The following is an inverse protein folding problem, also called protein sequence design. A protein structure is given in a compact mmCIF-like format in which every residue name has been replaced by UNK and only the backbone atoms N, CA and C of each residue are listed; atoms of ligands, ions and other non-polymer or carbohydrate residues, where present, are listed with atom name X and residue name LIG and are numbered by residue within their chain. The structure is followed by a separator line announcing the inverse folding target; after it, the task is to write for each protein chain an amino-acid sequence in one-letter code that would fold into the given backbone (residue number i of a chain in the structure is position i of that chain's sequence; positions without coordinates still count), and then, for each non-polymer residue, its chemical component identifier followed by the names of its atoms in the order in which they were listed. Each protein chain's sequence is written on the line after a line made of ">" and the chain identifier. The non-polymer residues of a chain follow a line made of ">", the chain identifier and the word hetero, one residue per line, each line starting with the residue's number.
data_IF_567306205486
#
_entry.id   IF_567306205486
#
_cell.length_a   1.000
_cell.length_b   1.000
_cell.length_c   1.000
_cell.angle_alpha   90.00
_cell.angle_beta   90.00
_cell.angle_gamma   90.00
#
_symmetry.space_group_name_H-M   'P 1'
#
loop_
_entity.id
_entity.type
_entity.pdbx_description
1 polymer ?
#
# COMPACT_ATOMS: atom_id res chain seq x y z
N UNK A 1 20.12 17.37 -18.18
CA UNK A 1 19.77 16.80 -16.94
C UNK A 1 19.17 18.32 -15.64
N UNK A 2 18.91 19.61 -16.44
CA UNK A 2 17.50 20.16 -15.92
C UNK A 2 15.99 19.73 -15.82
N UNK A 3 15.99 19.28 -17.69
CA UNK A 3 14.40 18.74 -17.86
C UNK A 3 14.15 17.04 -17.46
N UNK A 4 15.16 16.72 -16.90
CA UNK A 4 15.25 15.32 -16.37
C UNK A 4 15.18 15.27 -15.25
N UNK A 5 15.61 16.08 -13.84
CA UNK A 5 15.44 16.67 -12.87
C UNK A 5 13.61 16.92 -12.87
N UNK A 6 13.40 17.91 -13.49
CA UNK A 6 12.03 18.71 -13.32
C UNK A 6 10.96 17.40 -13.65
N UNK A 7 10.97 16.65 -14.88
CA UNK A 7 10.21 15.28 -14.83
C UNK A 7 10.15 13.97 -13.37
N UNK A 8 10.67 13.97 -12.65
CA UNK A 8 11.87 13.46 -11.42
C UNK A 8 10.35 14.15 -10.87
N UNK A 9 10.97 15.60 -10.51
CA UNK A 9 9.96 16.74 -9.62
C UNK A 9 8.64 16.31 -10.02
N UNK A 10 7.93 16.14 -10.90
CA UNK A 10 6.86 15.91 -11.68
C UNK A 10 6.34 14.76 -11.18
N UNK A 11 7.19 13.14 -11.16
CA UNK A 11 6.52 12.54 -11.10
C UNK A 11 6.76 12.29 -9.59
N UNK A 12 7.03 12.28 -8.94
CA UNK A 12 7.53 12.69 -7.13
C UNK A 12 6.30 13.50 -6.86
N UNK A 13 5.93 14.66 -6.66
CA UNK A 13 4.96 14.96 -6.70
C UNK A 13 4.00 15.04 -6.92
N UNK A 14 3.51 14.36 -7.95
CA UNK A 14 2.43 13.50 -8.98
C UNK A 14 2.01 12.03 -8.04
N UNK A 15 2.72 11.33 -7.76
CA UNK A 15 2.58 10.57 -7.51
C UNK A 15 2.28 10.82 -5.30
N UNK A 16 3.47 11.73 -5.08
CA UNK A 16 3.02 12.04 -3.35
C UNK A 16 1.25 12.65 -3.16
N UNK A 17 1.01 13.50 -4.37
CA UNK A 17 -0.22 14.21 -3.99
C UNK A 17 -1.46 12.95 -4.12
N UNK A 18 -1.15 12.11 -5.18
CA UNK A 18 -2.43 11.21 -5.42
C UNK A 18 -2.38 10.41 -4.35
N UNK A 19 -1.60 9.57 -4.08
CA UNK A 19 -1.85 8.68 -2.57
C UNK A 19 -2.20 8.97 -1.27
N UNK A 20 -1.75 10.87 -1.07
CA UNK A 20 -2.04 11.44 -0.09
C UNK A 20 -3.05 11.62 0.11
N UNK A 21 -3.58 12.63 -1.32
CA UNK A 21 -5.29 12.83 -0.95
C UNK A 21 -6.13 11.24 -1.40
N UNK A 22 -6.26 10.66 -2.09
CA UNK A 22 -6.43 8.85 -1.85
C UNK A 22 -6.19 8.17 -0.19
N UNK A 23 -5.25 8.06 0.33
CA UNK A 23 -5.63 8.40 1.82
C UNK A 23 -6.30 8.80 2.46
N UNK A 24 -6.20 10.31 2.64
CA UNK A 24 -7.04 10.49 3.19
C UNK A 24 -8.60 10.96 2.85
N UNK A 25 -9.03 10.63 1.76
CA UNK A 25 -10.38 10.25 1.40
C UNK A 25 -10.70 9.22 2.45
N UNK A 26 -9.52 7.82 2.05
CA UNK A 26 -9.81 6.91 2.44
C UNK A 26 -10.12 7.05 3.77
N UNK A 27 -9.39 7.21 4.94
CA UNK A 27 -9.93 7.46 6.13
C UNK A 27 -10.97 8.27 6.10
N UNK A 28 -11.48 9.78 5.75
CA UNK A 28 -12.66 10.24 5.93
C UNK A 28 -13.53 9.73 5.25
N UNK A 29 -13.43 8.58 4.42
CA UNK A 29 -14.96 7.93 4.31
C UNK A 29 -15.68 6.82 5.62
N UNK A 30 -14.21 6.43 6.18
CA UNK A 30 -14.64 5.34 7.03
C UNK A 30 -14.24 5.76 8.78
N UNK A 31 -13.77 7.25 8.86
CA UNK A 31 -14.07 7.88 10.28
C UNK A 31 -14.91 8.64 10.75
N UNK A 32 -15.58 9.10 9.32
CA UNK A 32 -16.25 10.77 9.80
C UNK A 32 -17.90 10.20 9.36
N UNK A 33 -18.88 11.08 9.61
CA UNK A 33 -20.14 10.46 9.36
C UNK A 33 -20.53 11.50 7.94
N UNK A 34 -21.37 10.79 7.40
CA UNK A 34 -21.94 11.22 6.13
C UNK A 34 -23.43 11.84 7.24
N UNK A 35 -24.27 13.15 6.78
CA UNK A 35 -25.24 13.82 7.43
C UNK A 35 -26.29 12.64 8.76
N UNK A 36 -24.91 12.34 9.26
CA UNK A 36 -24.91 11.88 10.96
C UNK A 36 -24.99 10.22 10.53
N UNK A 37 -25.03 9.81 9.73
CA UNK A 37 -24.23 7.93 9.50
C UNK A 37 -23.26 7.69 9.03
N UNK A 38 -22.58 6.86 9.81
CA UNK A 38 -21.13 6.07 9.50
C UNK A 38 -21.16 4.77 8.66
N UNK A 39 -19.72 4.98 7.74
CA UNK A 39 -19.92 3.69 6.66
C UNK A 39 -19.46 2.54 6.90
N UNK A 40 -20.15 1.93 7.48
CA UNK A 40 -20.26 0.55 8.17
C UNK A 40 -19.67 -0.66 7.38
N UNK A 41 -19.95 -0.61 5.96
CA UNK A 41 -19.60 -1.59 4.86
C UNK A 41 -18.28 -1.35 4.48
N UNK A 42 -16.69 -2.07 5.23
CA UNK A 42 -15.42 -2.12 4.79
C UNK A 42 -15.31 -2.81 3.19
N UNK A 43 -16.09 -3.78 3.34
CA UNK A 43 -15.81 -4.94 2.33
C UNK A 43 -17.18 -4.23 0.71
N UNK A 44 -17.77 -3.10 1.20
CA UNK A 44 -18.23 -2.58 -0.22
C UNK A 44 -17.17 -1.70 -0.51
N UNK A 45 -15.99 -0.93 0.60
CA UNK A 45 -15.54 -0.03 -0.36
C UNK A 45 -14.26 -0.90 -0.79
N UNK A 46 -13.72 -1.99 -0.35
CA UNK A 46 -12.99 -2.80 -0.98
C UNK A 46 -13.46 -3.24 -2.35
N UNK A 47 -14.53 -3.36 -2.76
CA UNK A 47 -14.94 -3.87 -3.83
C UNK A 47 -15.15 -2.40 -4.66
N UNK A 48 -15.66 -1.01 -4.72
CA UNK A 48 -15.27 -0.23 -5.29
C UNK A 48 -13.96 0.40 -5.42
N UNK A 49 -12.94 -0.08 -4.51
CA UNK A 49 -11.76 0.35 -5.03
C UNK A 49 -11.04 -0.99 -6.25
N UNK A 50 -11.84 -2.20 -6.22
CA UNK A 50 -11.34 -3.20 -7.02
C UNK A 50 -12.05 -3.17 -8.70
N UNK A 51 -13.24 -2.31 -8.24
CA UNK A 51 -13.82 -1.96 -9.37
C UNK A 51 -12.93 -0.86 -10.24
N UNK A 52 -12.56 -0.07 -9.71
CA UNK A 52 -11.86 0.69 -10.04
C UNK A 52 -10.88 0.34 -10.47
N UNK A 53 -9.86 -0.39 -9.53
CA UNK A 53 -8.35 -1.22 -10.27
C UNK A 53 -9.23 -2.14 -11.71
N UNK A 54 -9.97 -2.90 -11.96
CA UNK A 54 -10.52 -3.96 -12.75
C UNK A 54 -10.45 -2.95 -13.86
N UNK A 55 -11.28 -1.83 -14.18
CA UNK A 55 -11.77 -0.79 -15.07
C UNK A 55 -10.02 0.13 -15.70
N UNK A 56 -9.46 0.59 -14.60
CA UNK A 56 -7.86 1.13 -15.06
C UNK A 56 -7.08 0.13 -16.02
N UNK A 57 -6.89 -1.40 -15.09
CA UNK A 57 -6.22 -2.01 -15.84
C UNK A 57 -7.04 -2.63 -17.19
N UNK A 58 -8.16 -2.67 -17.72
CA UNK A 58 -8.69 -2.98 -18.37
C UNK A 58 -8.19 -1.91 -19.77
N UNK A 59 -8.64 -0.83 -19.06
CA UNK A 59 -8.30 0.71 -19.95
C UNK A 59 -6.61 0.42 -20.45
N UNK A 60 -5.65 0.02 -19.29
CA UNK A 60 -4.27 0.09 -19.68
C UNK A 60 -3.62 -1.27 -20.81
N UNK A 61 -4.58 -2.72 -20.84
CA UNK A 61 -4.76 -3.64 -21.21
C UNK A 61 -4.54 -3.18 -23.02
N UNK A 62 -6.02 -2.44 -22.83
CA UNK A 62 -6.60 -2.05 -24.79
C UNK A 62 -5.78 -1.20 -24.62
N UNK A 63 -5.37 -0.29 -24.32
CA UNK A 63 -4.10 0.77 -24.41
C UNK A 63 -2.67 -0.01 -25.19
N UNK A 64 -2.56 -0.71 -24.24
CA UNK A 64 -0.89 -0.88 -24.38
C UNK A 64 -0.77 -2.59 -25.61
N UNK A 65 -1.79 -3.33 -25.17
CA UNK A 65 -1.89 -4.51 -26.21
C UNK A 65 -0.96 -5.30 -25.66
N UNK A 66 -0.31 -5.68 -24.23
CA UNK A 66 0.66 -6.61 -23.55
C UNK A 66 0.40 -8.03 -24.61
N UNK A 67 1.62 -8.94 -24.89
CA UNK A 67 1.88 -9.74 -25.50
C UNK A 67 0.76 -11.20 -24.94
N UNK A 68 0.62 -12.05 -25.27
CA UNK A 68 -0.42 -12.85 -24.53
C UNK A 68 0.37 -13.96 -23.66
N UNK A 69 0.02 -14.24 -22.82
CA UNK A 69 0.35 -14.95 -21.64
C UNK A 69 0.08 -16.40 -21.47
N UNK A 70 0.91 -17.11 -21.11
CA UNK A 70 0.59 -18.78 -20.81
C UNK A 70 0.10 -19.34 -19.58
N UNK A 71 0.45 -18.29 -18.65
CA UNK A 71 0.12 -18.36 -17.32
C UNK A 71 -0.94 -18.82 -17.16
N UNK A 72 -1.33 -19.73 -15.70
CA UNK A 72 -2.28 -20.37 -15.59
C UNK A 72 -3.40 -19.42 -14.88
N UNK A 73 -4.79 -19.27 -15.30
CA UNK A 73 -5.87 -18.76 -14.61
C UNK A 73 -5.80 -19.08 -13.11
N UNK A 74 -5.89 -20.34 -12.37
CA UNK A 74 -6.35 -20.34 -11.20
C UNK A 74 -4.92 -19.73 -10.12
N UNK A 75 -3.98 -19.63 -10.79
CA UNK A 75 -2.47 -19.24 -10.00
C UNK A 75 -2.82 -17.65 -9.70
N UNK A 76 -3.40 -16.98 -10.22
CA UNK A 76 -3.85 -15.65 -10.06
C UNK A 76 -4.98 -15.14 -8.94
N UNK A 77 -5.56 -16.48 -8.60
CA UNK A 77 -7.06 -16.32 -7.51
C UNK A 77 -6.09 -16.42 -5.95
N UNK A 78 -4.63 -17.04 -5.76
CA UNK A 78 -3.75 -16.97 -4.89
C UNK A 78 -3.43 -15.13 -4.35
N UNK A 79 -2.79 -14.90 -5.22
CA UNK A 79 -2.45 -13.55 -4.47
C UNK A 79 -3.96 -12.47 -5.12
N UNK A 80 -4.93 -12.97 -5.29
CA UNK A 80 -6.32 -12.01 -5.38
C UNK A 80 -6.81 -12.01 -3.96
N UNK A 81 -7.28 -13.27 -3.55
CA UNK A 81 -7.65 -13.26 -2.34
C UNK A 81 -7.00 -13.02 -1.06
N UNK A 82 -5.24 -12.94 -0.84
CA UNK A 82 -5.13 -11.91 -0.07
C UNK A 82 -4.49 -10.85 0.19
N UNK A 83 -4.92 -10.24 -1.75
CA UNK A 83 -4.75 -8.44 -1.76
C UNK A 83 -6.17 -8.39 -1.31
N UNK A 84 -7.25 -8.75 -1.43
CA UNK A 84 -8.89 -8.81 -0.97
C UNK A 84 -8.63 -8.71 0.55
N UNK A 85 -7.96 -9.92 1.31
CA UNK A 85 -8.01 -9.57 3.09
C UNK A 85 -6.93 -8.74 2.97
N UNK A 86 -5.92 -8.19 2.64
CA UNK A 86 -5.17 -7.01 2.88
C UNK A 86 -6.03 -5.78 2.90
N UNK A 87 -6.65 -5.72 1.92
CA UNK A 87 -7.75 -4.40 1.81
C UNK A 87 -8.56 -4.47 2.73
N UNK A 88 -9.28 -5.35 3.21
CA UNK A 88 -10.54 -5.30 4.01
C UNK A 88 -9.81 -5.37 5.69
N UNK A 89 -8.68 -5.88 5.63
CA UNK A 89 -7.93 -6.01 7.01
C UNK A 89 -7.00 -4.74 7.49
N UNK A 90 -6.78 -3.61 6.49
CA UNK A 90 -6.32 -2.67 6.15
C UNK A 90 -7.77 -1.34 6.91
N UNK A 91 -8.54 -1.60 5.59
CA UNK A 91 -9.50 -0.60 6.21
C UNK A 91 -10.38 -0.61 7.31
N UNK A 92 -10.58 -2.14 8.10
CA UNK A 92 -11.18 -1.97 9.55
C UNK A 92 -10.25 -1.86 10.25
N UNK A 93 -8.70 -1.92 10.34
CA UNK A 93 -7.94 -1.09 11.05
C UNK A 93 -8.30 0.17 11.26
N UNK A 94 -8.63 0.99 10.50
CA UNK A 94 -8.59 2.66 10.44
C UNK A 94 -10.08 2.88 11.23
N UNK A 95 -10.62 1.92 11.97
CA UNK A 95 -11.68 2.06 12.47
C UNK A 95 -11.04 1.62 13.92
N UNK A 96 -10.24 1.14 14.54
CA UNK A 96 -9.45 1.08 15.67
C UNK A 96 -8.68 1.37 15.67
N UNK A 97 -7.61 1.98 14.78
CA UNK A 97 -6.43 2.83 14.80
C UNK A 97 -5.93 3.87 13.73
N UNK A 98 -5.49 4.86 14.11
CA UNK A 98 -5.28 6.27 13.65
C UNK A 98 -4.41 6.02 12.31
N UNK A 99 -4.76 6.92 10.87
CA UNK A 99 -3.64 6.71 9.73
C UNK A 99 -2.37 7.02 10.23
N UNK A 100 -1.53 7.96 11.19
CA UNK A 100 -0.24 8.12 11.27
C UNK A 100 0.06 6.56 12.02
N UNK A 101 -0.27 5.59 12.65
CA UNK A 101 -0.26 4.63 13.36
C UNK A 101 -0.08 3.20 12.08
N UNK A 102 -1.09 3.85 11.40
CA UNK A 102 -1.21 2.56 10.30
C UNK A 102 0.41 2.76 9.03
N UNK A 103 0.40 4.43 9.43
CA UNK A 103 1.92 4.37 8.37
C UNK A 103 3.12 4.02 8.94
N UNK A 104 3.27 3.96 10.25
CA UNK A 104 4.47 3.30 11.06
C UNK A 104 4.39 1.92 10.97
N UNK A 105 3.08 1.25 11.43
CA UNK A 105 3.08 -0.22 10.58
C UNK A 105 3.37 -0.55 8.89
N UNK A 106 2.98 0.11 8.15
CA UNK A 106 3.50 0.22 7.07
C UNK A 106 5.36 0.05 6.86
N UNK A 107 5.92 0.96 7.91
CA UNK A 107 7.46 0.73 7.68
C UNK A 107 7.95 -0.68 8.32
N UNK A 108 7.15 -1.55 8.93
CA UNK A 108 7.02 -2.63 9.51
C UNK A 108 7.25 -3.64 8.33
N UNK A 109 6.28 -3.39 7.23
CA UNK A 109 6.66 -4.03 6.11
C UNK A 109 7.64 -5.19 6.02
N UNK A 110 8.43 -4.37 5.81
CA UNK A 110 9.64 -4.95 5.17
C UNK A 110 9.85 -6.39 5.66
N UNK A 111 9.80 -6.67 7.23
CA UNK A 111 10.07 -7.86 7.65
C UNK A 111 8.98 -8.89 7.54
N UNK A 112 7.79 -8.75 7.30
CA UNK A 112 7.06 -10.27 6.72
C UNK A 112 7.51 -10.60 5.71
N UNK A 113 7.75 -9.18 4.74
CA UNK A 113 7.81 -9.54 3.36
C UNK A 113 9.00 -10.30 2.97
N UNK A 114 10.02 -10.16 3.85
CA UNK A 114 11.38 -11.16 3.66
C UNK A 114 11.08 -12.35 4.28
N UNK A 115 10.81 -12.19 5.26
CA UNK A 115 9.98 -13.86 5.87
C UNK A 115 9.53 -14.67 5.19
N UNK A 116 8.38 -13.70 4.49
CA UNK A 116 7.27 -14.67 3.36
C UNK A 116 8.48 -14.86 2.26
N UNK A 117 9.32 -13.91 1.95
CA UNK A 117 10.17 -14.30 0.43
C UNK A 117 11.00 -15.74 0.73
N UNK A 118 11.58 -15.29 1.94
CA UNK A 118 11.91 -16.62 2.41
C UNK A 118 11.33 -18.47 2.48
N UNK A 119 10.21 -18.20 3.39
CA UNK A 119 9.55 -19.21 2.61
C UNK A 119 8.73 -19.56 1.81
N UNK A 120 8.18 -18.75 0.80
CA UNK A 120 8.09 -19.38 -0.27
C UNK A 120 9.00 -19.53 -1.57
N UNK A 121 10.11 -19.46 -0.98
CA UNK A 121 11.51 -19.97 -1.27
C UNK A 121 12.12 -19.14 -2.34
N UNK A 122 11.86 -17.83 -2.47
CA UNK A 122 12.10 -16.87 -3.77
C UNK A 122 13.52 -16.42 -3.97
N UNK A 123 13.77 -16.02 -2.87
CA UNK A 123 14.93 -15.03 -2.55
C UNK A 123 16.22 -15.37 -1.34
N UNK A 124 16.91 -15.40 -1.31
CA UNK A 124 18.00 -14.95 -0.10
C UNK A 124 18.30 -13.16 -0.18
N UNK A 125 18.25 -12.80 1.17
CA UNK A 125 18.49 -11.65 1.52
C UNK A 125 19.91 -11.23 1.87
N UNK A 126 21.05 -10.29 1.72
CA UNK A 126 21.80 -10.18 2.43
C UNK A 126 21.88 -10.03 4.32
N UNK A 127 22.75 -10.02 4.83
CA UNK A 127 22.57 -9.96 6.29
C UNK A 127 22.38 -8.21 6.81
N UNK A 128 22.76 -7.91 6.08
CA UNK A 128 22.34 -5.99 6.24
C UNK A 128 20.95 -5.48 6.30
N UNK A 129 20.28 -6.16 5.23
CA UNK A 129 18.55 -6.51 5.15
C UNK A 129 18.02 -6.72 6.57
N UNK A 130 18.61 -7.99 6.86
CA UNK A 130 17.92 -8.55 8.52
C UNK A 130 18.17 -7.45 9.72
N UNK A 131 19.44 -6.79 9.70
CA UNK A 131 20.11 -5.61 10.81
C UNK A 131 19.04 -4.47 10.47
N UNK A 132 18.87 -4.08 9.04
CA UNK A 132 18.11 -2.83 9.27
C UNK A 132 16.65 -3.14 9.81
N UNK A 133 15.63 -4.68 9.13
CA UNK A 133 14.64 -4.49 10.08
C UNK A 133 13.93 -4.75 11.56
N UNK A 134 15.66 -5.31 12.27
CA UNK A 134 15.61 -5.33 13.24
C UNK A 134 15.86 -3.44 13.67
N UNK A 135 16.25 -3.09 13.59
CA UNK A 135 16.25 -1.43 13.94
C UNK A 135 15.03 -0.99 13.67
N UNK A 136 13.94 -1.41 12.34
CA UNK A 136 12.84 -0.47 12.42
C UNK A 136 11.71 -0.98 13.13
N UNK A 137 11.82 -2.32 13.13
CA UNK A 137 11.42 -3.19 14.26
C UNK A 137 11.14 -2.50 15.71
N UNK A 138 12.35 -2.30 16.16
CA UNK A 138 13.02 -1.78 17.34
C UNK A 138 12.42 -0.29 17.66
N UNK A 139 12.69 0.33 16.19
CA UNK A 139 12.24 2.09 16.44
C UNK A 139 10.73 2.17 16.54
N UNK A 140 9.87 1.26 15.86
CA UNK A 140 8.43 1.39 16.04
C UNK A 140 8.60 0.63 17.67
N UNK A 141 8.53 -0.40 18.03
CA UNK A 141 8.41 -0.64 19.54
C UNK A 141 8.83 0.53 20.46
N UNK A 142 9.78 1.30 19.92
CA UNK A 142 9.92 2.57 21.23
C UNK A 142 8.97 3.47 21.11
N UNK A 143 8.32 3.67 19.62
CA UNK A 143 7.81 5.00 19.25
C UNK A 143 6.22 4.59 19.88
N UNK A 144 5.42 3.24 19.75
CA UNK A 144 4.55 2.58 20.55
C UNK A 144 4.01 2.56 22.06
N UNK A 145 5.10 2.30 22.74
CA UNK A 145 5.49 2.71 23.85
C UNK A 145 5.18 3.68 24.94
N UNK A 146 5.81 4.56 23.78
CA UNK A 146 6.12 6.01 23.80
C UNK A 146 4.74 6.56 23.99
N UNK A 147 4.00 6.36 23.06
CA UNK A 147 1.92 6.55 22.48
C UNK A 147 1.62 5.95 23.63
N UNK A 148 2.10 4.64 23.89
CA UNK A 148 0.96 4.35 25.20
C UNK A 148 0.66 5.09 26.29
N UNK A 149 1.25 5.84 26.77
CA UNK A 149 1.42 7.38 27.38
C UNK A 149 0.96 8.40 27.13
N UNK A 150 0.27 8.60 25.92
CA UNK A 150 -0.20 9.64 25.54
C UNK A 150 -1.46 9.00 24.96
N UNK A 151 -2.56 9.27 25.77
CA UNK A 151 -4.01 9.45 24.88
C UNK A 151 -4.19 9.95 23.26
N UNK A 152 -3.92 9.28 22.47
CA UNK A 152 -3.74 9.20 20.99
C UNK A 152 -5.88 9.53 21.32
N UNK A 153 -6.21 11.03 21.08
CA UNK A 153 -7.34 11.28 21.22
C UNK A 153 -8.55 10.40 20.27
N UNK A 154 -9.48 9.82 20.57
CA UNK A 154 -10.58 10.12 20.13
C UNK A 154 -11.24 10.51 18.73
N UNK A 155 -10.64 9.79 18.02
CA UNK A 155 -11.39 9.86 16.59
C UNK A 155 -11.81 8.39 15.18
N UNK A 156 -11.86 7.21 16.39
CA UNK A 156 -12.35 6.43 15.77
C UNK A 156 -13.47 5.35 16.19
N UNK A 157 -13.88 5.32 15.59
CA UNK A 157 -15.51 5.01 16.22
C UNK A 157 -15.73 3.46 16.94
N UNK A 158 -14.90 2.51 16.51
CA UNK A 158 -14.85 1.46 17.61
C UNK A 158 -14.67 1.86 18.75
N UNK A 159 -15.27 1.09 19.52
CA UNK A 159 -14.99 1.66 21.62
C UNK A 159 -13.14 1.45 21.34
N UNK A 160 -12.69 2.91 21.35
CA UNK A 160 -11.00 2.70 21.87
C UNK A 160 -10.93 2.57 23.72
N UNK A 161 -12.03 2.44 24.19
CA UNK A 161 -12.02 2.60 26.24
C UNK A 161 -11.42 1.28 26.59
N UNK A 162 -11.43 0.59 25.24
CA UNK A 162 -11.18 -1.36 26.28
C UNK A 162 -10.08 -1.27 25.41
N UNK A 163 -8.88 -2.00 26.34
CA UNK A 163 -7.82 -2.41 25.77
C UNK A 163 -7.74 -3.88 24.86
N UNK A 164 -8.98 -4.34 24.68
CA UNK A 164 -9.52 -5.06 23.44
C UNK A 164 -9.49 -4.73 21.98
N UNK A 165 -10.26 -3.17 21.78
CA UNK A 165 -10.09 -2.41 20.43
C UNK A 165 -8.97 -2.45 19.76
N UNK A 166 -7.65 -1.95 21.08
CA UNK A 166 -6.41 -1.00 20.42
C UNK A 166 -5.96 -2.50 20.07
N UNK A 167 -5.85 -3.77 20.74
CA UNK A 167 -5.88 -4.63 20.46
C UNK A 167 -5.97 -5.66 19.18
N UNK A 168 -7.04 -5.42 19.08
CA UNK A 168 -7.95 -5.62 17.56
C UNK A 168 -7.51 -5.39 16.29
N UNK A 169 -7.52 -3.63 16.35
CA UNK A 169 -6.18 -2.78 15.21
C UNK A 169 -5.38 -3.31 15.13
N UNK A 170 -4.35 -3.69 16.03
CA UNK A 170 -2.54 -4.37 16.00
C UNK A 170 -2.82 -5.74 15.76
N UNK A 171 -3.37 -6.36 15.91
CA UNK A 171 -3.65 -7.67 15.25
C UNK A 171 -4.14 -7.72 13.63
N UNK A 172 -4.96 -6.49 13.25
CA UNK A 172 -5.33 -6.74 11.83
C UNK A 172 -4.25 -6.14 11.13
N UNK A 173 -3.78 -4.90 11.46
CA UNK A 173 -2.60 -4.31 10.66
C UNK A 173 -1.33 -5.74 10.83
N UNK A 174 -1.45 -6.40 11.71
CA UNK A 174 -0.50 -7.53 11.62
C UNK A 174 -0.59 -8.42 10.24
N UNK A 175 -2.33 -8.62 10.32
CA UNK A 175 -2.51 -9.68 9.28
C UNK A 175 -2.73 -8.96 7.89
N UNK A 176 -2.87 -7.55 8.14
CA UNK A 176 -2.75 -6.76 6.71
C UNK A 176 -1.35 -6.88 6.25
N UNK A 177 0.03 -6.37 6.93
CA UNK A 177 1.28 -6.90 6.75
C UNK A 177 1.61 -8.10 6.42
N UNK A 178 1.11 -9.23 6.65
CA UNK A 178 0.99 -10.42 6.17
C UNK A 178 0.32 -10.70 4.93
N UNK A 179 -0.86 -10.61 4.91
CA UNK A 179 -1.78 -10.65 3.19
C UNK A 179 -1.12 -9.94 2.39
N UNK A 180 -0.36 -8.90 2.17
CA UNK A 180 0.20 -7.60 1.64
C UNK A 180 1.54 -8.56 0.98
N UNK A 181 2.43 -9.20 2.15
CA UNK A 181 3.59 -9.48 1.84
C UNK A 181 3.68 -11.22 0.35
N UNK A 182 2.44 -11.46 1.34
CA UNK A 182 2.06 -12.87 0.85
C UNK A 182 1.45 -12.33 -0.40
N UNK A 183 0.66 -11.71 -1.21
CA UNK A 183 0.66 -10.91 -2.30
C UNK A 183 1.73 -10.44 -3.17
N UNK A 184 2.37 -9.82 -2.51
CA UNK A 184 3.74 -9.16 -3.03
C UNK A 184 4.80 -10.71 -3.56
N UNK A 185 5.27 -11.45 -2.53
CA UNK A 185 6.09 -12.35 -2.94
C UNK A 185 5.58 -13.71 -4.03
N UNK A 186 4.00 -13.98 -3.77
CA UNK A 186 3.51 -14.71 -4.88
C UNK A 186 4.13 -14.61 -6.48
N UNK A 187 3.11 -12.87 -6.60
CA UNK A 187 3.47 -12.43 -7.36
C UNK A 187 5.00 -12.13 -8.09
N UNK A 188 5.55 -11.84 -7.37
CA UNK A 188 7.31 -12.26 -7.90
C UNK A 188 7.47 -13.48 -8.12
N UNK A 189 7.14 -14.52 -7.58
CA UNK A 189 7.28 -16.05 -8.29
C UNK A 189 6.39 -16.01 -9.10
N UNK A 190 5.35 -15.58 -9.73
CA UNK A 190 4.59 -16.09 -11.04
C UNK A 190 5.58 -15.37 -12.31
N UNK A 191 6.07 -14.14 -12.22
CA UNK A 191 6.80 -13.27 -13.06
C UNK A 191 8.23 -14.28 -13.41
N UNK A 192 8.49 -14.63 -12.10
CA UNK A 192 10.11 -15.33 -12.15
C UNK A 192 9.55 -16.30 -12.91
N UNK A 193 8.27 -17.13 -12.45
CA UNK A 193 8.27 -18.46 -13.51
C UNK A 193 7.47 -18.27 -14.40
N UNK A 194 6.78 -17.19 -14.73
CA UNK A 194 6.57 -16.80 -16.15
C UNK A 194 7.24 -15.44 -17.24
N UNK A 195 7.97 -15.64 -18.21
CA UNK A 195 8.76 -14.21 -18.24
C UNK A 195 8.01 -14.05 -19.30
N UNK A 196 6.43 -13.98 -20.28
CA UNK A 196 6.09 -14.10 -20.67
C UNK A 196 5.08 -12.81 -19.86
N UNK A 197 4.44 -13.04 -18.54
CA UNK A 197 3.53 -12.83 -17.64
C UNK A 197 3.68 -11.23 -17.69
N UNK A 198 2.91 -10.13 -18.54
CA UNK A 198 2.77 -8.82 -18.63
C UNK A 198 2.80 -8.55 -17.29
N UNK A 199 2.94 -6.79 -16.88
CA UNK A 199 2.46 -6.60 -15.40
C UNK A 199 0.88 -6.02 -15.30
N UNK A 200 0.50 -5.64 -16.46
CA UNK A 200 -0.96 -5.46 -17.30
C UNK A 200 -1.80 -6.10 -16.46
N UNK A 201 -1.39 -7.33 -17.34
CA UNK A 201 -1.85 -9.26 -17.09
C UNK A 201 -2.48 -9.25 -15.40
N UNK A 202 -0.94 -9.29 -14.61
CA UNK A 202 -1.49 -9.56 -13.18
C UNK A 202 -2.26 -8.78 -12.60
N UNK A 203 -1.79 -7.42 -13.20
CA UNK A 203 -3.12 -6.17 -12.18
C UNK A 203 -4.31 -6.53 -12.75
N UNK A 204 -4.60 -6.47 -13.97
CA UNK A 204 -6.19 -6.81 -14.40
C UNK A 204 -6.49 -8.38 -13.50
N UNK A 205 -5.62 -9.70 -13.71
CA UNK A 205 -6.08 -10.84 -13.46
C UNK A 205 -6.33 -10.50 -11.98
N UNK A 206 -5.33 -9.55 -10.77
CA UNK A 206 -5.93 -9.55 -9.61
C UNK A 206 -6.87 -8.60 -9.22
N UNK A 207 -6.87 -7.79 -10.05
CA UNK A 207 -8.22 -6.65 -9.39
C UNK A 207 -9.26 -7.49 -9.68
N UNK A 208 -9.63 -8.43 -11.33
CA UNK A 208 -10.89 -8.75 -11.80
C UNK A 208 -10.96 -10.03 -10.73
N UNK A 209 -10.39 -10.76 -9.66
CA UNK A 209 -10.56 -11.93 -9.63
C UNK A 209 -10.56 -11.33 -7.62
N UNK A 210 -10.13 -10.17 -7.07
CA UNK A 210 -10.67 -9.42 -5.79
C UNK A 210 -11.32 -8.88 -5.96
N UNK A 211 -12.33 -8.07 -7.06
CA UNK A 211 -13.47 -7.57 -7.36
C UNK A 211 -14.50 -9.02 -7.02
N UNK A 212 -14.37 -9.81 -7.94
CA UNK A 212 -15.26 -10.96 -7.94
C UNK A 212 -15.64 -11.60 -6.81
N UNK A 213 -14.24 -12.21 -5.63
CA UNK A 213 -14.28 -12.71 -4.34
C UNK A 213 -14.76 -11.63 -3.37
N UNK A 214 -14.42 -9.76 -3.63
CA UNK A 214 -15.25 -9.18 -2.76
C UNK A 214 -16.60 -8.50 -2.58
N UNK A 215 -17.29 -9.13 -4.04
CA UNK A 215 -18.71 -9.08 -4.21
C UNK A 215 -19.17 -10.30 -3.72
N UNK A 216 -18.72 -11.74 -3.80
CA UNK A 216 -19.21 -12.49 -3.39
C UNK A 216 -19.21 -12.45 -1.58
N UNK A 217 -18.61 -12.15 -0.94
CA UNK A 217 -18.25 -11.67 0.11
C UNK A 217 -19.36 -10.59 1.04
N UNK A 218 -19.34 -9.59 -0.01
CA UNK A 218 -20.40 -8.70 0.55
C UNK A 218 -22.11 -9.31 0.22
N UNK A 219 -22.43 -10.24 -0.71
CA UNK A 219 -23.78 -11.13 -0.76
C UNK A 219 -23.42 -11.84 0.67
N UNK A 220 -22.42 -12.41 1.03
CA UNK A 220 -22.34 -13.48 2.14
C UNK A 220 -22.73 -13.13 3.17
N UNK A 221 -21.81 -11.74 3.54
CA UNK A 221 -22.11 -11.08 4.81
C UNK A 221 -23.33 -10.08 4.92
N UNK A 222 -24.44 -10.19 3.83
CA UNK A 222 -25.46 -9.39 3.78
C UNK A 222 -25.60 -7.98 4.36
N UNK A 223 -24.29 -7.32 3.92
CA UNK A 223 -24.19 -5.45 3.62
C UNK A 223 -23.96 -5.72 2.29
N UNK A 224 -24.60 -6.02 1.44
CA UNK A 224 -24.39 -5.42 0.42
C UNK A 224 -25.76 -4.29 -0.22
N UNK A 225 -26.87 -4.90 0.57
CA UNK A 225 -28.36 -3.93 0.91
C UNK A 225 -27.96 -2.66 1.13
N UNK A 226 -26.90 -2.81 3.04
CA UNK A 226 -27.20 -1.21 3.71
C UNK A 226 -25.68 -1.02 2.71
N UNK A 227 -25.15 -0.97 2.02
CA UNK A 227 -23.80 -0.73 1.40
C UNK A 227 -24.53 -0.14 -0.06
N UNK A 228 -25.35 -0.24 -1.08
CA UNK A 228 -26.08 0.02 -1.64
C UNK A 228 -26.97 1.60 -1.31
N UNK A 229 -27.66 1.47 -0.33
CA UNK A 229 -28.90 1.97 0.57
C UNK A 229 -28.48 3.09 1.12
N UNK A 230 -26.56 3.29 1.13
CA UNK A 230 -26.20 4.33 1.88
C UNK A 230 -25.06 5.34 0.74
N UNK A 231 -25.02 4.21 -0.48
CA UNK A 231 -24.66 5.07 -1.48
C UNK A 231 -25.31 5.87 -1.63
N UNK A 232 -26.73 5.36 -2.00
CA UNK A 232 -27.90 6.33 -2.65
C UNK A 232 -27.84 6.88 -1.81
N UNK A 233 -28.21 7.49 -0.71
CA UNK A 233 -28.79 8.24 0.37
C UNK A 233 -27.54 9.25 0.82
N UNK A 234 -26.39 9.18 0.41
CA UNK A 234 -25.46 9.90 0.57
C UNK A 234 -24.79 10.57 -1.08
N UNK A 235 -24.71 11.24 -1.39
CA UNK A 235 -24.79 11.68 -2.63
C UNK A 235 -23.59 12.28 -2.81
N UNK A 236 -22.87 13.51 -1.32
CA UNK A 236 -21.19 13.17 -1.22
C UNK A 236 -20.73 12.16 -1.20
N UNK A 237 -20.78 11.15 -1.19
CA UNK A 237 -19.85 9.90 -0.85
C UNK A 237 -19.92 9.21 -2.13
N UNK A 238 -20.44 9.45 -3.48
CA UNK A 238 -20.69 9.90 -4.72
C UNK A 238 -19.02 10.22 -4.93
N UNK A 239 -18.64 11.40 -4.79
CA UNK A 239 -17.89 12.37 -4.74
C UNK A 239 -16.71 11.96 -4.35
N UNK A 240 -16.47 12.12 -3.23
CA UNK A 240 -15.25 10.84 -2.74
C UNK A 240 -15.45 9.73 -3.16
N UNK A 241 -16.21 8.53 -3.59
CA UNK A 241 -15.59 7.67 -4.48
C UNK A 241 -15.00 7.77 -5.45
N UNK A 242 -15.46 8.83 -6.79
CA UNK A 242 -14.91 8.90 -8.00
C UNK A 242 -13.78 9.85 -7.73
N UNK A 243 -13.36 10.98 -6.86
CA UNK A 243 -11.94 11.31 -6.84
C UNK A 243 -11.00 10.08 -6.18
N UNK A 244 -11.54 9.62 -5.48
CA UNK A 244 -11.01 7.73 -4.61
C UNK A 244 -10.52 7.41 -5.79
N UNK A 245 -11.04 7.05 -6.70
CA UNK A 245 -11.02 6.32 -7.68
C UNK A 245 -9.84 6.75 -8.86
N UNK A 246 -10.28 8.32 -9.31
CA UNK A 246 -9.47 9.14 -9.76
C UNK A 246 -7.81 9.11 -9.55
N UNK A 247 -7.68 9.60 -8.44
CA UNK A 247 -6.09 9.37 -7.29
C UNK A 247 -5.52 8.27 -7.41
N UNK A 248 -6.23 6.99 -7.28
CA UNK A 248 -5.86 5.85 -7.45
C UNK A 248 -5.35 5.36 -8.88
N UNK A 249 -6.46 5.73 -9.67
CA UNK A 249 -5.71 5.60 -11.49
C UNK A 249 -4.16 6.61 -11.71
N UNK A 250 -4.49 7.54 -11.29
CA UNK A 250 -3.64 8.71 -11.54
C UNK A 250 -2.12 8.36 -10.34
N UNK A 251 -2.57 8.15 -9.82
CA UNK A 251 -1.50 7.22 -8.58
C UNK A 251 -0.65 5.98 -9.41
N UNK A 252 -1.33 5.03 -9.69
CA UNK A 252 -0.74 4.05 -10.99
C UNK A 252 -0.11 3.82 -11.57
N UNK A 253 -0.24 4.87 -12.44
CA UNK A 253 -0.24 5.70 -13.89
C UNK A 253 1.29 6.35 -13.44
N UNK A 254 1.68 7.35 -12.61
CA UNK A 254 2.51 8.04 -11.84
C UNK A 254 3.64 6.74 -11.29
N UNK A 255 3.09 5.51 -10.24
CA UNK A 255 4.20 4.62 -10.82
C UNK A 255 4.33 3.93 -11.53
N UNK A 256 3.94 3.54 -12.57
CA UNK A 256 4.55 3.06 -13.96
C UNK A 256 5.34 3.84 -14.70
N UNK A 257 4.78 5.43 -14.77
CA UNK A 257 6.04 6.19 -15.31
C UNK A 257 7.29 6.32 -14.95
N UNK A 258 6.77 6.69 -13.81
CA UNK A 258 8.52 6.81 -12.50
C UNK A 258 9.57 5.37 -12.40
N UNK A 259 8.40 4.16 -12.79
CA UNK A 259 9.39 3.00 -12.72
C UNK A 259 10.18 3.14 -13.76
N UNK A 260 9.38 3.36 -15.23
CA UNK A 260 9.73 2.79 -16.33
C UNK A 260 10.97 4.21 -16.76
N UNK A 261 10.65 5.24 -16.50
CA UNK A 261 11.45 6.44 -17.22
C UNK A 261 13.17 6.08 -15.71
N UNK A 262 12.87 6.04 -14.66
CA UNK A 262 13.51 6.46 -13.56
C UNK A 262 14.01 5.03 -13.04
N UNK A 263 13.69 3.79 -13.13
CA UNK A 263 13.69 2.90 -12.41
C UNK A 263 12.94 2.19 -11.16
N UNK A 264 13.15 1.24 -10.16
CA UNK A 264 12.67 0.96 -9.45
C UNK A 264 13.44 1.41 -8.12
N UNK A 265 14.62 1.40 -8.17
CA UNK A 265 15.59 2.12 -7.03
C UNK A 265 14.57 3.34 -6.47
N UNK A 266 14.81 4.34 -7.70
CA UNK A 266 14.09 5.62 -7.85
C UNK A 266 12.54 6.00 -6.93
N UNK A 267 11.98 4.86 -7.90
CA UNK A 267 10.72 4.62 -7.16
C UNK A 267 10.53 4.48 -5.66
N UNK A 268 11.13 3.91 -5.14
CA UNK A 268 11.23 3.63 -3.71
C UNK A 268 11.65 4.58 -2.76
N UNK A 269 13.22 5.04 -3.43
CA UNK A 269 13.12 6.72 -2.62
C UNK A 269 12.19 7.47 -2.35
N UNK A 270 10.93 7.60 -3.22
CA UNK A 270 10.12 8.71 -3.26
C UNK A 270 8.89 7.87 -2.85
N UNK A 271 8.77 6.80 -2.67
CA UNK A 271 7.88 5.91 -1.41
C UNK A 271 8.13 5.95 -0.21
N UNK A 272 9.34 6.18 0.02
CA UNK A 272 10.06 6.12 1.40
C UNK A 272 9.93 7.77 2.07
N UNK A 273 10.43 8.49 1.27
CA UNK A 273 10.19 10.00 1.55
C UNK A 273 8.41 9.96 1.63
N UNK A 274 7.70 9.85 0.55
CA UNK A 274 6.01 10.03 0.96
C UNK A 274 5.85 9.46 2.42
N UNK A 275 6.07 8.56 3.04
CA UNK A 275 5.86 7.61 4.17
C UNK A 275 6.33 8.88 5.10
N UNK A 276 7.97 9.45 5.11
CA UNK A 276 8.39 9.96 5.84
C UNK A 276 7.51 11.04 6.23
N UNK A 277 7.35 11.84 4.92
CA UNK A 277 6.32 13.44 5.26
C UNK A 277 4.98 13.11 5.56
N UNK A 278 4.13 12.28 5.03
CA UNK A 278 2.88 12.00 5.98
C UNK A 278 2.95 11.75 7.45
N UNK A 279 4.08 11.32 7.95
CA UNK A 279 4.27 11.23 9.37
C UNK A 279 4.54 12.67 9.73
N UNK A 280 5.45 13.03 9.75
CA UNK A 280 5.34 14.37 9.47
C UNK A 280 4.74 15.17 9.38
N UNK A 281 3.60 15.46 8.32
CA UNK A 281 2.54 16.04 8.33
C UNK A 281 1.49 15.89 9.55
N UNK A 282 1.30 14.61 9.59
CA UNK A 282 0.59 13.96 10.32
C UNK A 282 0.85 15.19 11.86
N UNK A 283 1.84 14.59 12.72
CA UNK A 283 2.37 14.90 13.94
C UNK A 283 2.23 16.80 13.82
N UNK A 284 2.44 17.39 12.85
CA UNK A 284 2.15 18.93 12.66
C UNK A 284 0.88 19.11 12.84
N UNK A 285 0.16 18.28 11.85
CA UNK A 285 -1.29 18.99 11.81
C UNK A 285 -2.24 18.49 12.93
N UNK A 286 -1.94 17.36 13.20
CA UNK A 286 -3.03 16.66 14.78
C UNK A 286 -2.29 17.19 16.34
N UNK A 287 -1.60 18.12 16.15
CA UNK A 287 -0.42 18.37 17.38
C UNK A 287 -0.19 17.22 18.45
N UNK A 288 0.18 16.11 17.91
CA UNK A 288 0.17 14.78 19.20
C UNK A 288 1.52 15.83 19.73
N UNK A 289 1.37 15.46 20.79
CA UNK A 289 2.55 15.55 22.15
C UNK A 289 3.44 14.69 20.95
N UNK A 290 4.58 14.36 21.44
CA UNK A 290 5.83 14.01 21.01
C UNK A 290 6.31 13.55 21.97
N UNK A 291 6.55 12.39 22.90
CA UNK A 291 6.95 12.64 23.86
C UNK A 291 8.24 11.88 23.13
N UNK A 292 9.81 12.55 24.54
CA UNK A 292 10.88 12.62 23.55
C UNK A 292 11.68 10.89 23.24
N UNK A 293 10.94 10.07 23.82
CA UNK A 293 11.18 8.77 23.82
C UNK A 293 10.75 8.47 22.06
N UNK A 294 9.47 8.73 21.90
CA UNK A 294 8.44 8.72 20.71
C UNK A 294 9.76 9.60 19.31
N UNK A 295 10.08 10.65 19.72
CA UNK A 295 10.84 11.09 19.52
C UNK A 295 12.26 10.83 18.28
N UNK A 296 12.85 9.59 19.93
CA UNK A 296 14.25 9.08 19.37
C UNK A 296 13.39 7.87 18.97
N UNK A 297 12.52 7.15 18.88
CA UNK A 297 11.98 5.63 17.85
C UNK A 297 11.63 6.44 16.46
N UNK A 298 11.10 7.26 16.24
CA UNK A 298 10.99 7.66 14.99
C UNK A 298 12.43 8.23 14.39
N UNK A 299 13.61 8.98 14.66
CA UNK A 299 14.67 8.93 14.23
C UNK A 299 15.34 7.50 14.07
N UNK A 300 15.39 6.49 15.26
CA UNK A 300 16.42 5.48 14.57
C UNK A 300 15.12 4.84 13.10
N UNK A 301 13.59 4.85 12.93
CA UNK A 301 13.21 4.32 11.60
C UNK A 301 13.83 5.07 10.63
N UNK A 302 14.23 6.33 10.70
CA UNK A 302 14.43 7.38 9.27
C UNK A 302 15.35 6.95 9.09
N UNK A 303 16.68 7.04 10.30
CA UNK A 303 17.82 6.58 9.94
C UNK A 303 18.17 4.96 9.67
N UNK A 304 17.34 4.23 9.82
CA UNK A 304 17.33 2.73 9.12
C UNK A 304 16.79 2.43 7.90
N UNK A 305 15.85 3.53 7.41
CA UNK A 305 15.59 3.73 6.07
C UNK A 305 16.47 4.25 5.15
N UNK A 306 17.24 5.36 5.68
CA UNK A 306 18.52 6.12 4.90
C UNK A 306 19.31 5.21 4.80
N UNK A 307 19.80 4.38 5.87
CA UNK A 307 20.70 3.42 5.33
C UNK A 307 20.67 2.10 4.82
N UNK A 308 19.43 1.91 4.67
CA UNK A 308 19.37 0.90 3.78
C UNK A 308 19.22 1.50 2.25
N UNK A 309 18.79 2.36 2.19
CA UNK A 309 18.74 3.22 0.67
C UNK A 309 19.99 3.39 0.07
N UNK A 310 20.88 3.92 1.04
CA UNK A 310 22.29 4.02 0.71
C UNK A 310 23.22 3.02 0.61
N UNK A 311 23.11 1.49 1.28
CA UNK A 311 23.24 0.48 1.14
C UNK A 311 22.91 -0.16 -0.78
N UNK A 312 21.83 -0.09 -1.25
CA UNK A 312 21.09 -0.67 -2.37
C UNK A 312 21.64 0.35 -3.20
N UNK A 313 21.91 1.79 -3.12
CA UNK A 313 21.98 2.52 -3.98
C UNK A 313 23.57 2.12 -3.98
N UNK A 314 24.37 1.62 -3.75
CA UNK A 314 25.82 1.63 -3.54
C UNK A 314 26.26 0.52 -4.14
N UNK A 315 26.36 0.66 -5.75
CA UNK A 315 26.79 0.52 -6.98
C UNK A 315 26.14 0.33 -8.29
N UNK A 316 24.75 0.55 -7.91
CA UNK A 316 23.58 1.00 -9.09
C UNK A 316 23.77 2.38 -9.29
N UNK A 317 23.56 3.07 -10.74
CA UNK A 317 23.58 4.04 -11.19
C UNK A 317 22.08 4.93 -10.90
N UNK A 318 22.42 5.73 -10.41
CA UNK A 318 20.74 6.27 -9.90
C UNK A 318 19.65 6.82 -11.10
N UNK A 319 20.25 7.02 -12.15
CA UNK A 319 19.61 7.79 -13.43
C UNK A 319 20.55 6.95 -14.90
N UNK A 320 19.53 5.42 -14.89
CA UNK A 320 19.85 4.92 -15.88
C UNK A 320 18.55 5.05 -17.27
N UNK A 321 18.94 5.97 -18.18
CA UNK A 321 17.89 6.43 -19.27
C UNK A 321 17.88 4.95 -19.99
N UNK A 322 16.98 4.10 -19.76
CA UNK A 322 16.63 2.14 -20.22
C UNK A 322 16.10 2.84 -21.16
N UNK A 323 16.40 3.38 -22.64
CA UNK A 323 15.47 3.47 -23.97
C UNK A 323 14.85 2.32 -24.83
N UNK A 324 14.75 1.03 -24.17
CA UNK A 324 14.20 0.05 -24.61
C UNK A 324 14.53 -1.39 -23.41
N UNK A 325 13.24 -1.43 -22.67
CA UNK A 325 12.98 -3.18 -22.12
C UNK A 325 12.34 -4.01 -22.74
N UNK A 326 13.28 -4.68 -23.47
CA UNK A 326 12.52 -5.78 -24.49
C UNK A 326 11.58 -6.76 -23.34
N UNK A 327 11.97 -7.21 -22.02
CA UNK A 327 11.60 -8.29 -21.50
C UNK A 327 10.69 -7.67 -19.98
N UNK A 328 9.34 -7.85 -20.17
CA UNK A 328 8.22 -7.55 -18.75
C UNK A 328 8.88 -8.24 -17.66
N UNK A 329 9.98 -9.43 -17.99
CA UNK A 329 10.22 -9.88 -16.54
C UNK A 329 11.47 -9.16 -15.81
N UNK A 330 12.52 -8.79 -16.14
CA UNK A 330 13.45 -8.17 -15.63
C UNK A 330 12.66 -6.80 -14.77
N UNK A 331 11.95 -5.90 -15.71
CA UNK A 331 11.26 -4.73 -15.30
C UNK A 331 10.34 -5.09 -13.83
N UNK A 332 9.45 -6.70 -14.11
CA UNK A 332 9.00 -6.46 -12.66
C UNK A 332 9.91 -7.37 -11.84
N UNK A 333 10.84 -7.87 -11.93
CA UNK A 333 11.77 -8.37 -11.05
C UNK A 333 12.61 -7.22 -9.73
N UNK A 334 12.99 -6.16 -10.75
CA UNK A 334 13.41 -4.55 -10.34
C UNK A 334 12.20 -4.46 -9.38
N UNK A 335 11.15 -3.96 -9.93
CA UNK A 335 10.03 -3.51 -9.42
C UNK A 335 9.33 -3.66 -8.08
N UNK A 336 9.50 -5.39 -8.09
CA UNK A 336 8.97 -6.05 -6.74
C UNK A 336 10.17 -5.79 -5.91
N UNK A 337 11.30 -6.19 -6.31
CA UNK A 337 12.69 -6.13 -5.16
C UNK A 337 12.59 -4.84 -4.52
N UNK A 338 11.96 -3.74 -5.09
CA UNK A 338 12.11 -1.99 -4.83
C UNK A 338 11.01 -1.94 -3.98
N UNK A 339 9.52 -2.46 -4.45
CA UNK A 339 7.87 -2.63 -4.00
C UNK A 339 7.89 -3.20 -2.93
N UNK A 340 9.10 -4.09 -2.35
CA UNK A 340 9.20 -4.26 -1.01
C UNK A 340 9.58 -3.81 0.05
N UNK A 341 10.09 -2.58 -0.30
CA UNK A 341 9.95 -1.51 0.19
C UNK A 341 8.51 -0.72 0.78
#
# INVERSE_FOLDING_TARGET
>A
KKQVLGRLFNCAVGLNVSFLVWGILQERMLTRPYNGEYFSSSYGLVFLNRLGGFIISGIMLYAFKPPHTSAVVYEFSFPSVSNMLSSWTQYEALKYVSFPTQMLFKCFKLVPIMLMGKFLGNKSYPAYDYVVCFMIGFGIAIFMVSTEDMEFGTDSIGTPETWSGTICGMMLLCFFLVFDSFTGQWQSRMFSRHEDLSPFHMMFAVNTFSMIFSFITLVHTKELEQFVEFVIRHPEMHFHVMVFSICSTVGQLYIFQTIRNFGAVVFAIIMNTRIILSIVFSCIIYSHPISSQGSFGLFIVFASIAYRIKRKTQGHELIRWRTHISHGSEWFHEVHEHLDM
#
